data_IF_640427765179
#
_entry.id   IF_640427765179
#
_cell.length_a   1.000
_cell.length_b   1.000
_cell.length_c   1.000
_cell.angle_alpha   90.00
_cell.angle_beta   90.00
_cell.angle_gamma   90.00
#
_symmetry.space_group_name_H-M   'P 1'
#
loop_
_entity.id
_entity.type
_entity.pdbx_description
1 polymer ?
#
# COMPACT_ATOMS: atom_id res chain seq x y z
N UNK A 1 -3.68 20.51 -3.61
CA UNK A 1 -3.95 19.21 -2.96
C UNK A 1 -5.52 18.77 -2.96
N UNK A 2 -6.16 17.83 -3.68
CA UNK A 2 -7.60 17.38 -3.63
C UNK A 2 -7.83 16.87 -2.51
N UNK A 3 -9.32 17.47 -1.83
CA UNK A 3 -9.93 16.76 -0.58
C UNK A 3 -10.69 16.17 -1.21
N UNK A 4 -10.51 14.94 -0.04
CA UNK A 4 -11.94 13.66 -0.24
C UNK A 4 -12.72 13.87 0.95
N UNK A 5 -13.86 14.60 1.02
CA UNK A 5 -14.63 14.80 1.87
C UNK A 5 -15.20 13.37 2.13
N UNK A 6 -15.73 12.60 1.33
CA UNK A 6 -16.30 11.46 1.48
C UNK A 6 -15.84 9.97 0.59
N UNK A 7 -15.17 9.99 1.30
CA UNK A 7 -14.15 8.46 1.65
C UNK A 7 -14.69 7.22 2.49
N UNK A 8 -15.57 6.04 2.10
CA UNK A 8 -16.36 5.13 2.23
C UNK A 8 -14.42 4.29 2.69
N UNK A 9 -14.22 3.75 3.81
CA UNK A 9 -13.01 3.04 4.27
C UNK A 9 -13.84 2.29 4.28
N UNK A 10 -13.11 1.02 4.17
CA UNK A 10 -13.43 -0.75 4.03
C UNK A 10 -12.12 -1.11 4.86
N UNK A 11 -12.01 -1.13 5.93
CA UNK A 11 -10.95 -2.25 6.72
C UNK A 11 -10.68 -3.74 5.98
N UNK A 12 -9.29 -4.03 5.51
CA UNK A 12 -8.86 -5.23 5.52
C UNK A 12 -8.41 -6.22 6.35
N UNK A 13 -7.92 -5.36 7.22
CA UNK A 13 -6.73 -6.06 8.94
C UNK A 13 -7.68 -4.77 10.11
N UNK A 14 -7.58 -5.79 10.88
CA UNK A 14 -7.83 -5.31 12.16
C UNK A 14 -6.78 -4.52 12.50
N UNK A 15 -7.03 -2.67 12.56
CA UNK A 15 -6.11 -1.81 12.70
C UNK A 15 -6.45 -1.05 14.18
N UNK A 16 -5.43 -1.21 15.20
CA UNK A 16 -5.50 0.07 15.89
C UNK A 16 -5.49 1.36 15.98
N UNK A 17 -6.47 2.00 15.35
CA UNK A 17 -6.59 3.67 15.10
C UNK A 17 -5.46 4.60 15.81
N UNK A 18 -5.42 4.19 17.02
CA UNK A 18 -4.30 5.14 18.13
C UNK A 18 -3.43 4.82 17.65
N UNK A 19 -2.77 3.83 16.86
CA UNK A 19 -1.27 3.61 16.29
C UNK A 19 -1.13 4.05 15.10
N UNK A 20 -2.33 4.72 14.47
CA UNK A 20 -1.78 5.08 13.37
C UNK A 20 -1.26 6.45 12.71
N UNK A 21 -1.38 7.23 14.12
CA UNK A 21 -0.51 8.61 14.05
C UNK A 21 1.19 8.61 13.92
N UNK A 22 2.01 7.47 14.30
CA UNK A 22 3.11 6.94 14.49
C UNK A 22 4.10 6.69 13.23
N UNK A 23 3.27 6.24 12.44
CA UNK A 23 4.06 6.31 10.74
C UNK A 23 2.97 6.59 9.46
N UNK A 24 3.62 6.43 8.58
CA UNK A 24 3.09 7.51 7.14
C UNK A 24 2.23 6.91 7.05
N UNK A 25 1.60 7.39 6.23
CA UNK A 25 0.44 6.45 5.45
C UNK A 25 -0.12 7.28 4.13
N UNK A 26 -0.02 6.09 3.32
CA UNK A 26 0.20 6.50 1.82
C UNK A 26 -1.29 5.68 1.31
N UNK A 27 -2.04 6.80 0.15
CA UNK A 27 -3.70 6.83 -0.21
C UNK A 27 -2.62 6.54 -1.80
N UNK A 28 -3.23 5.30 -2.42
CA UNK A 28 -3.05 5.17 -3.84
C UNK A 28 -3.54 4.46 -4.77
N UNK A 29 -4.17 5.24 -5.82
CA UNK A 29 -5.18 4.87 -6.90
C UNK A 29 -4.56 3.59 -7.05
N UNK A 30 -6.44 2.97 -7.18
CA UNK A 30 -6.46 1.52 -7.62
C UNK A 30 -6.45 1.71 -9.52
N UNK A 31 -5.82 2.16 -9.76
CA UNK A 31 -5.85 2.41 -11.92
C UNK A 31 -6.41 1.23 -12.39
N UNK A 32 -8.04 1.11 -12.71
CA UNK A 32 -8.41 0.34 -13.23
C UNK A 32 -9.12 0.55 -14.47
N UNK A 33 -9.19 0.51 -15.47
CA UNK A 33 -10.19 0.97 -16.75
C UNK A 33 -11.57 0.37 -16.78
N UNK A 34 -11.61 -0.65 -16.13
CA UNK A 34 -13.20 -1.30 -15.98
C UNK A 34 -13.92 -0.97 -14.52
N UNK A 35 -15.39 0.43 -14.55
CA UNK A 35 -16.14 0.62 -13.63
C UNK A 35 -16.30 -0.19 -12.87
N UNK A 36 -16.04 -1.76 -12.61
CA UNK A 36 -15.76 -2.67 -11.41
C UNK A 36 -14.80 -2.27 -10.47
N UNK A 37 -15.68 -2.44 -9.28
CA UNK A 37 -14.71 -2.60 -8.30
C UNK A 37 -14.33 -3.76 -8.23
N UNK A 38 -12.58 -3.87 -7.48
CA UNK A 38 -11.91 -4.65 -7.16
C UNK A 38 -11.88 -4.96 -5.54
N UNK A 39 -12.83 -6.12 -5.62
CA UNK A 39 -12.78 -7.10 -4.34
C UNK A 39 -11.42 -7.75 -4.12
N UNK A 40 -10.66 -8.14 -5.07
CA UNK A 40 -9.71 -9.78 -4.85
C UNK A 40 -8.68 -8.81 -4.21
N UNK A 41 -7.90 -9.32 -3.15
CA UNK A 41 -6.68 -8.44 -2.36
C UNK A 41 -5.54 -8.89 -3.53
N UNK A 42 -5.41 -10.29 -4.32
CA UNK A 42 -3.98 -10.39 -5.27
C UNK A 42 -4.12 -8.80 -5.99
N UNK A 43 -5.28 -8.46 -6.62
CA UNK A 43 -5.74 -7.79 -7.59
C UNK A 43 -5.27 -6.46 -7.24
N UNK A 44 -5.85 -5.75 -5.94
CA UNK A 44 -5.54 -4.66 -5.12
C UNK A 44 -4.44 -4.40 -4.88
N UNK A 45 -3.16 -5.26 -4.32
CA UNK A 45 -1.88 -5.19 -3.76
C UNK A 45 -1.08 -4.87 -5.39
N UNK A 46 -1.65 -5.64 -6.68
CA UNK A 46 -1.29 -5.72 -7.54
C UNK A 46 -1.44 -4.33 -8.54
N UNK A 47 -2.51 -3.83 -8.00
CA UNK A 47 -2.67 -2.21 -8.97
C UNK A 47 -1.87 -1.35 -7.39
N UNK A 48 -2.19 -1.40 -6.31
CA UNK A 48 -1.26 -0.94 -5.54
C UNK A 48 0.09 -1.00 -5.69
N UNK A 49 0.86 -1.66 -5.95
CA UNK A 49 2.23 -1.80 -6.76
C UNK A 49 2.63 -1.35 -7.99
N UNK A 50 1.97 -0.63 -8.65
CA UNK A 50 1.49 -0.26 -10.46
C UNK A 50 1.43 1.08 -9.86
N UNK A 51 0.36 1.39 -9.03
CA UNK A 51 0.57 2.99 -8.30
C UNK A 51 1.45 3.94 -8.06
N UNK A 52 2.36 3.57 -7.73
CA UNK A 52 3.71 4.14 -6.70
C UNK A 52 4.74 3.97 -7.79
N UNK A 53 5.23 5.34 -8.00
CA UNK A 53 6.78 5.47 -8.80
C UNK A 53 7.79 4.79 -7.83
N UNK A 54 8.03 3.81 -6.83
CA UNK A 54 8.86 2.63 -6.30
C UNK A 54 9.18 1.26 -6.73
N UNK A 55 10.45 1.05 -6.72
CA UNK A 55 10.32 -0.43 -7.63
C UNK A 55 10.19 -1.55 -6.49
N UNK A 56 9.16 -2.43 -6.88
CA UNK A 56 8.67 -3.32 -5.92
C UNK A 56 9.67 -4.40 -5.89
N UNK A 57 9.58 -4.95 -4.83
CA UNK A 57 10.38 -6.09 -4.23
C UNK A 57 10.06 -7.12 -3.78
N UNK A 58 8.84 -7.44 -3.16
CA UNK A 58 8.33 -8.19 -2.56
C UNK A 58 6.88 -7.91 -2.15
N UNK A 59 5.64 -8.94 -2.52
CA UNK A 59 4.48 -9.34 -1.98
C UNK A 59 3.54 -10.35 -1.82
N UNK A 60 3.13 -9.88 -0.59
CA UNK A 60 3.11 -10.92 0.56
C UNK A 60 1.53 -11.29 0.86
N UNK A 61 0.99 -11.80 -0.18
CA UNK A 61 -0.87 -11.56 0.06
C UNK A 61 -1.33 -12.45 1.29
N UNK A 62 -0.92 -13.04 1.70
CA UNK A 62 -1.48 -13.57 2.75
C UNK A 62 -1.22 -12.35 4.04
N UNK A 63 -0.01 -11.71 4.00
CA UNK A 63 0.02 -10.59 5.09
C UNK A 63 -0.34 -9.64 4.73
N UNK A 64 -0.72 -9.22 3.75
CA UNK A 64 -1.15 -7.58 3.14
C UNK A 64 0.04 -7.10 2.83
N UNK A 65 1.21 -7.32 2.66
CA UNK A 65 2.43 -6.46 3.03
C UNK A 65 3.23 -6.47 1.76
N UNK A 66 3.42 -5.32 1.08
CA UNK A 66 4.42 -5.39 0.04
C UNK A 66 5.46 -4.14 0.37
N UNK A 67 6.64 -4.52 -0.48
CA UNK A 67 7.78 -4.45 -0.11
C UNK A 67 8.85 -3.80 -1.30
N UNK A 68 9.25 -2.39 -0.85
CA UNK A 68 9.53 -1.65 -2.44
C UNK A 68 10.75 -1.13 -1.81
N UNK A 69 11.55 -0.79 -2.80
CA UNK A 69 12.85 -0.28 -2.90
C UNK A 69 12.78 1.19 -3.47
N UNK A 70 13.29 2.20 -2.27
CA UNK A 70 13.10 3.53 -2.22
C UNK A 70 14.62 4.54 -1.65
N UNK A 71 15.22 5.13 -2.91
CA UNK A 71 16.38 5.42 -2.24
C UNK A 71 17.39 4.98 -1.82
N UNK A 72 17.13 3.79 -1.80
CA UNK A 72 18.65 2.65 -1.19
C UNK A 72 17.66 1.78 -0.26
N UNK A 73 16.66 1.98 0.20
CA UNK A 73 16.88 1.55 1.29
C UNK A 73 14.97 0.95 1.24
N UNK A 74 15.32 -0.44 1.79
CA UNK A 74 13.57 -1.30 1.60
C UNK A 74 12.42 -0.75 2.35
N UNK A 75 11.94 -0.04 1.82
CA UNK A 75 10.03 0.19 3.15
C UNK A 75 9.20 -0.58 2.96
N UNK A 76 8.71 -1.39 3.48
CA UNK A 76 7.24 -2.12 3.95
C UNK A 76 6.04 -1.46 4.47
N UNK A 77 5.37 -1.82 3.81
CA UNK A 77 3.60 -1.47 3.86
C UNK A 77 2.93 -2.20 3.97
N UNK A 78 1.93 -1.89 4.71
CA UNK A 78 0.64 -2.90 5.01
C UNK A 78 -0.26 -2.06 4.26
N UNK A 79 -1.19 -3.12 3.46
CA UNK A 79 -2.48 -2.93 2.65
C UNK A 79 -3.49 -2.94 3.82
N UNK A 80 -3.82 -2.14 4.39
CA UNK A 80 -4.96 -2.39 5.40
C UNK A 80 -5.83 -1.78 5.41
N UNK A 81 -6.76 -1.18 4.00
CA UNK A 81 -7.95 -0.66 3.94
C UNK A 81 -7.81 -0.36 2.48
N UNK A 82 -9.35 -0.70 1.87
CA UNK A 82 -9.67 0.00 0.73
C UNK A 82 -10.20 1.13 1.12
N UNK A 83 -9.99 2.45 0.35
CA UNK A 83 -11.46 3.48 0.06
C UNK A 83 -11.97 3.70 -1.01
N UNK A 84 -13.43 3.88 -0.79
CA UNK A 84 -14.04 4.51 -2.20
C UNK A 84 -14.23 5.91 -2.09
N UNK A 85 -14.32 7.00 -3.01
CA UNK A 85 -14.60 7.93 -3.15
C UNK A 85 -16.02 8.40 -3.91
N UNK A 86 -16.70 9.14 -4.04
CA UNK A 86 -17.72 9.64 -4.55
C UNK A 86 -17.92 9.43 -6.01
N UNK A 87 -17.02 9.63 -6.51
CA UNK A 87 -17.10 9.10 -7.62
C UNK A 87 -16.73 7.51 -8.29
N UNK A 88 -16.89 6.86 -7.25
CA UNK A 88 -16.51 5.49 -6.80
C UNK A 88 -15.23 5.04 -7.72
N UNK A 89 -14.29 6.25 -7.48
CA UNK A 89 -12.70 5.19 -7.82
C UNK A 89 -12.33 5.01 -6.52
N UNK A 90 -11.45 3.85 -6.47
CA UNK A 90 -11.15 2.87 -5.24
C UNK A 90 -9.67 3.22 -5.25
N UNK A 91 -9.23 3.72 -3.92
CA UNK A 91 -7.77 4.04 -3.57
C UNK A 91 -7.50 2.90 -2.42
N UNK A 92 -6.00 2.46 -2.76
CA UNK A 92 -5.70 1.57 -1.43
C UNK A 92 -5.31 2.46 -0.18
N UNK A 93 -5.45 2.07 0.67
CA UNK A 93 -4.74 2.54 2.19
C UNK A 93 -3.29 1.97 2.64
N UNK A 94 -2.44 2.43 2.72
CA UNK A 94 -1.19 2.17 2.61
C UNK A 94 -0.51 2.06 4.13
N UNK A 95 0.19 1.17 5.30
CA UNK A 95 0.83 1.81 6.38
C UNK A 95 2.10 1.49 6.48
N UNK A 96 3.17 2.70 6.62
CA UNK A 96 4.47 2.12 6.20
C UNK A 96 4.82 0.94 7.75
N UNK A 97 5.58 0.00 7.86
CA UNK A 97 5.56 -1.24 9.23
C UNK A 97 7.17 -0.71 9.23
N UNK A 98 8.35 -0.64 8.90
CA UNK A 98 9.25 -0.55 8.69
C UNK A 98 10.32 -0.37 7.27
N UNK A 99 11.46 0.29 7.70
CA UNK A 99 12.29 0.60 6.65
C UNK A 99 13.62 -0.08 7.20
N UNK A 100 14.45 -1.06 6.24
CA UNK A 100 15.48 -1.41 5.98
C UNK A 100 16.47 -1.29 5.26
N UNK A 101 17.54 -1.16 5.52
CA UNK A 101 19.11 -0.64 4.91
C UNK A 101 19.23 -2.47 3.89
N UNK A 102 19.73 -2.63 3.29
CA UNK A 102 19.84 -3.23 2.43
C UNK A 102 21.98 -3.64 2.79
N UNK A 103 21.40 -4.96 4.10
CA UNK A 103 22.98 -5.37 4.17
C UNK A 103 24.11 -5.80 2.96
N UNK A 104 24.39 -4.90 2.57
CA UNK A 104 25.91 -5.82 1.51
C UNK A 104 26.87 -6.45 2.22
N UNK A 105 26.22 -7.64 2.39
CA UNK A 105 26.91 -8.73 2.75
C UNK A 105 28.55 -8.93 1.45
N UNK A 106 29.46 -8.28 1.51
CA UNK A 106 30.35 -8.79 0.55
C UNK A 106 30.32 -10.29 0.52
N UNK A 107 29.83 -10.48 -0.42
CA UNK A 107 29.99 -11.98 -0.98
C UNK A 107 31.83 -12.12 -1.01
N UNK A 108 32.77 -12.44 0.25
CA UNK A 108 33.73 -13.02 -0.02
C UNK A 108 34.06 -14.71 -0.38
N UNK A 109 34.26 -14.96 -1.78
CA UNK A 109 34.10 -15.94 -1.87
C UNK A 109 35.92 -15.57 -3.32
#
# INVERSE_FOLDING_TARGET
MATFNNLFVTPLVDIDLTQMGDAPIALVPVCINNKKHVNDVTTLMTHCAFGTSKVLKALDIQNYRLSFSNNGFIEHWLLFAVCTDAKNRQFCLLKLLDIERPSHSKATG
#
